data_IF_849079243739
#
_entry.id   IF_849079243739
#
_cell.length_a   1.000
_cell.length_b   1.000
_cell.length_c   1.000
_cell.angle_alpha   90.00
_cell.angle_beta   90.00
_cell.angle_gamma   90.00
#
_symmetry.space_group_name_H-M   'P 1'
#
loop_
_entity.id
_entity.type
_entity.pdbx_description
1 polymer ?
#
# COMPACT_ATOMS: atom_id res chain seq x y z
N UNK A 1 16.70 26.99 39.29
CA UNK A 1 15.97 26.61 38.72
C UNK A 1 16.71 25.43 38.15
N UNK A 2 17.80 25.86 37.22
CA UNK A 2 18.17 25.15 36.00
C UNK A 2 19.09 24.19 36.73
N UNK A 3 19.40 24.23 38.03
CA UNK A 3 20.50 23.22 39.09
C UNK A 3 19.14 22.06 39.55
N UNK A 4 18.07 22.69 39.67
CA UNK A 4 17.03 21.88 40.36
C UNK A 4 16.51 21.29 39.11
N UNK A 5 16.27 21.79 37.89
CA UNK A 5 15.95 20.91 36.71
C UNK A 5 17.53 19.86 36.17
N UNK A 6 18.35 20.11 36.17
CA UNK A 6 19.34 19.71 36.17
C UNK A 6 19.62 17.98 36.94
N UNK A 7 19.27 17.94 38.32
CA UNK A 7 19.31 17.15 39.27
C UNK A 7 17.57 16.35 39.09
N UNK A 8 16.78 16.77 38.62
CA UNK A 8 15.64 16.32 38.12
C UNK A 8 15.09 15.18 39.20
N UNK A 9 15.71 14.96 40.35
CA UNK A 9 15.00 14.39 41.92
C UNK A 9 13.59 15.20 41.99
N UNK A 10 12.68 14.38 41.37
CA UNK A 10 11.08 14.75 41.60
C UNK A 10 10.35 15.20 43.16
N UNK A 11 11.41 15.12 43.80
CA UNK A 11 11.66 15.79 45.52
C UNK A 11 11.96 17.12 45.17
N UNK A 12 13.14 17.58 44.67
CA UNK A 12 13.46 18.83 44.58
C UNK A 12 12.78 19.32 43.75
N UNK A 13 12.44 19.00 42.86
CA UNK A 13 12.04 19.48 41.39
C UNK A 13 10.57 20.01 41.74
N UNK A 14 9.66 19.35 42.39
CA UNK A 14 7.99 19.52 43.53
C UNK A 14 8.34 20.55 44.57
N UNK A 15 9.54 20.53 45.50
CA UNK A 15 9.96 21.64 46.49
C UNK A 15 10.62 23.11 45.22
N UNK A 16 11.08 22.89 44.32
CA UNK A 16 11.39 24.01 43.66
C UNK A 16 9.51 24.71 43.02
N UNK A 17 9.04 23.65 42.08
CA UNK A 17 7.62 23.94 41.73
C UNK A 17 6.74 24.44 42.94
N UNK A 18 7.00 23.54 44.43
CA UNK A 18 6.16 24.80 45.75
C UNK A 18 6.52 25.73 46.05
N UNK A 19 7.63 26.36 45.78
CA UNK A 19 8.41 27.58 46.14
C UNK A 19 8.22 28.78 45.65
N UNK A 20 8.00 28.13 43.49
CA UNK A 20 7.36 28.69 43.20
C UNK A 20 5.81 29.55 42.95
N UNK A 21 5.33 28.47 43.66
CA UNK A 21 3.84 28.63 43.37
C UNK A 21 3.93 29.38 45.14
N UNK A 22 4.75 29.75 45.94
CA UNK A 22 4.28 30.19 47.06
C UNK A 22 5.24 31.49 47.14
N UNK A 23 6.35 31.79 46.19
CA UNK A 23 6.47 33.39 45.83
C UNK A 23 5.25 34.25 45.34
N UNK A 24 4.94 34.86 46.79
CA UNK A 24 3.83 35.64 46.13
C UNK A 24 3.93 37.27 45.62
N UNK A 25 5.24 37.84 45.41
CA UNK A 25 5.05 38.75 44.59
C UNK A 25 5.69 39.01 43.44
N UNK A 26 4.82 39.30 42.59
CA UNK A 26 4.64 39.58 41.03
C UNK A 26 5.98 39.38 40.45
N UNK A 27 7.30 40.52 40.76
CA UNK A 27 8.54 40.43 40.40
C UNK A 27 9.46 39.38 40.53
N UNK A 28 9.62 39.19 41.79
CA UNK A 28 10.51 37.84 41.83
C UNK A 28 10.03 36.76 41.25
N UNK A 29 8.47 36.63 41.15
CA UNK A 29 7.93 35.18 40.06
C UNK A 29 8.05 35.77 39.01
N UNK A 30 8.17 36.97 38.54
CA UNK A 30 8.41 37.19 36.88
C UNK A 30 9.84 36.94 36.80
N UNK A 31 10.82 37.54 37.38
CA UNK A 31 12.38 37.28 37.16
C UNK A 31 12.47 35.70 36.69
N UNK A 32 12.18 34.95 37.87
CA UNK A 32 12.44 32.91 37.84
C UNK A 32 11.57 32.10 36.79
N UNK A 33 10.44 33.26 36.14
CA UNK A 33 9.81 33.11 34.94
C UNK A 33 10.73 33.31 33.64
N UNK A 34 11.38 34.15 33.63
CA UNK A 34 12.24 34.64 32.57
C UNK A 34 13.67 34.08 32.25
N UNK A 35 13.65 33.68 33.85
CA UNK A 35 15.18 32.36 33.67
C UNK A 35 14.60 31.42 33.15
N UNK A 36 13.34 30.82 32.79
CA UNK A 36 12.88 29.77 32.02
C UNK A 36 12.94 29.79 30.48
N UNK A 37 13.18 30.80 30.20
CA UNK A 37 13.71 30.52 28.21
C UNK A 37 15.13 30.95 28.41
N UNK A 38 15.85 31.92 29.37
CA UNK A 38 17.43 31.78 29.19
C UNK A 38 17.87 30.30 29.18
N UNK A 39 19.12 30.40 28.32
CA UNK A 39 19.49 29.52 27.92
C UNK A 39 20.42 29.14 28.93
N UNK A 40 21.39 27.64 29.52
CA UNK A 40 22.18 27.84 29.57
C UNK A 40 23.44 27.60 28.81
N UNK A 41 24.92 27.38 29.45
CA UNK A 41 26.48 27.38 29.18
C UNK A 41 26.14 26.54 27.86
N UNK A 42 25.13 25.10 27.93
CA UNK A 42 25.30 24.42 26.85
C UNK A 42 23.72 24.88 25.87
N UNK A 43 23.76 26.38 25.55
CA UNK A 43 22.24 26.83 24.72
C UNK A 43 21.17 26.26 25.29
N UNK A 44 20.62 25.40 26.20
CA UNK A 44 20.03 24.45 26.44
C UNK A 44 18.97 25.34 27.57
N UNK A 45 17.76 25.23 27.13
CA UNK A 45 16.31 26.10 27.96
C UNK A 45 16.45 24.71 29.24
N UNK A 46 15.72 25.17 30.74
CA UNK A 46 15.28 24.18 31.49
C UNK A 46 14.28 23.59 30.50
N UNK A 47 13.63 23.55 29.98
CA UNK A 47 12.61 23.27 29.27
C UNK A 47 13.22 21.83 28.47
N UNK A 48 13.89 22.16 27.63
CA UNK A 48 15.01 20.91 26.76
C UNK A 48 15.39 20.33 28.24
N UNK A 49 16.52 20.55 29.41
CA UNK A 49 16.02 19.86 30.52
C UNK A 49 15.88 19.10 30.75
N UNK A 50 14.60 19.49 31.01
CA UNK A 50 13.58 18.62 31.85
C UNK A 50 12.25 17.21 30.50
N UNK A 51 12.62 17.43 29.27
CA UNK A 51 12.19 17.06 28.36
C UNK A 51 13.57 15.62 28.46
N UNK A 52 14.84 16.28 28.07
CA UNK A 52 16.10 15.66 28.53
C UNK A 52 15.80 14.40 29.15
N UNK A 53 15.54 14.51 30.65
CA UNK A 53 15.83 13.92 31.83
C UNK A 53 14.26 13.01 31.58
N UNK A 54 13.25 13.15 31.23
CA UNK A 54 11.86 12.25 31.02
C UNK A 54 10.97 13.32 32.08
N UNK A 55 11.11 14.24 32.65
CA UNK A 55 9.76 14.56 33.48
C UNK A 55 8.89 15.18 33.26
N UNK A 56 7.37 14.40 32.84
CA UNK A 56 6.23 15.11 32.58
C UNK A 56 5.68 15.95 33.38
N UNK A 57 5.76 15.74 34.84
CA UNK A 57 5.56 16.67 35.63
C UNK A 57 6.11 18.38 35.70
N UNK A 58 7.28 17.86 34.97
CA UNK A 58 7.84 19.24 34.90
C UNK A 58 7.83 20.16 33.53
N UNK A 59 7.54 19.25 32.41
CA UNK A 59 7.13 19.56 31.35
C UNK A 59 5.62 20.24 31.43
N UNK A 60 4.51 19.27 32.24
CA UNK A 60 3.29 20.17 32.34
C UNK A 60 3.13 21.37 32.86
N UNK A 61 4.01 21.60 34.03
CA UNK A 61 4.23 22.49 35.14
C UNK A 61 4.74 24.00 34.23
N UNK A 62 5.58 23.44 33.25
CA UNK A 62 6.17 25.04 32.92
C UNK A 62 5.19 25.08 31.62
N UNK A 63 4.65 24.45 30.58
CA UNK A 63 3.44 24.37 29.83
C UNK A 63 2.25 24.92 29.96
N UNK A 64 1.90 25.06 31.67
CA UNK A 64 1.04 25.10 31.80
C UNK A 64 0.94 27.02 32.96
N UNK A 65 1.97 27.77 32.64
CA UNK A 65 2.44 28.20 33.13
C UNK A 65 1.87 29.70 32.50
N UNK A 66 0.39 30.50 33.09
CA UNK A 66 0.16 31.75 32.49
C UNK A 66 0.89 32.66 31.96
N UNK A 67 1.84 33.01 32.31
CA UNK A 67 2.86 34.02 32.15
C UNK A 67 3.21 33.04 30.79
N UNK A 68 3.48 32.39 30.40
CA UNK A 68 4.62 31.64 29.07
C UNK A 68 3.14 32.20 27.91
N UNK A 69 2.15 31.63 28.51
CA UNK A 69 1.38 32.15 27.43
C UNK A 69 0.64 33.08 26.83
N UNK A 70 1.20 34.38 27.69
CA UNK A 70 1.27 35.64 27.61
C UNK A 70 2.36 36.50 26.99
N UNK A 71 3.91 35.61 26.77
CA UNK A 71 5.17 36.61 26.93
C UNK A 71 5.83 35.50 25.52
N UNK A 72 5.57 34.55 25.20
CA UNK A 72 6.24 33.57 24.40
C UNK A 72 5.14 32.61 23.33
N UNK A 73 5.31 32.71 22.47
CA UNK A 73 4.57 31.87 21.74
C UNK A 73 4.97 30.25 21.93
N UNK A 74 3.98 29.61 21.80
CA UNK A 74 4.31 28.03 22.10
C UNK A 74 5.40 27.52 21.43
N UNK A 75 4.91 27.74 20.19
CA UNK A 75 5.57 27.45 19.02
C UNK A 75 6.80 27.06 19.25
N UNK A 76 7.22 29.03 19.54
CA UNK A 76 9.11 28.97 20.02
C UNK A 76 9.48 28.24 20.95
N UNK A 77 8.66 27.87 21.55
CA UNK A 77 9.08 27.48 22.88
C UNK A 77 9.24 25.47 22.94
N UNK A 78 8.49 24.94 21.97
CA UNK A 78 8.49 24.09 21.79
C UNK A 78 9.27 23.87 20.14
N UNK A 79 10.21 24.02 20.33
CA UNK A 79 11.42 23.80 19.47
C UNK A 79 11.74 22.54 18.40
N UNK A 80 12.48 22.23 17.24
CA UNK A 80 13.12 21.47 16.67
C UNK A 80 14.04 20.38 17.55
N UNK A 81 14.59 21.10 18.36
CA UNK A 81 15.80 20.46 19.45
C UNK A 81 14.94 19.72 20.56
N UNK A 82 13.82 20.09 21.00
CA UNK A 82 13.04 19.99 21.93
C UNK A 82 12.31 18.42 21.34
N UNK A 83 11.46 18.62 20.30
CA UNK A 83 10.51 17.58 19.47
C UNK A 83 11.88 16.15 19.43
N UNK A 84 12.83 16.86 18.83
CA UNK A 84 13.86 15.64 18.48
C UNK A 84 14.55 15.21 19.71
N UNK A 85 14.54 15.63 20.59
CA UNK A 85 14.76 14.89 21.94
C UNK A 85 14.24 14.24 22.61
N UNK A 86 12.66 14.49 22.47
CA UNK A 86 11.43 13.59 23.15
C UNK A 86 11.28 12.16 22.03
N UNK A 87 11.58 12.58 20.77
CA UNK A 87 11.74 11.40 19.81
C UNK A 87 13.14 10.49 20.32
N UNK A 88 13.63 10.88 20.18
CA UNK A 88 15.46 10.52 20.60
C UNK A 88 15.27 9.53 21.24
N UNK A 89 14.51 9.86 22.80
CA UNK A 89 14.75 9.42 23.87
C UNK A 89 13.62 8.68 24.13
N UNK A 90 12.62 8.49 23.21
CA UNK A 90 11.43 7.34 23.93
C UNK A 90 10.46 7.90 24.27
N UNK A 91 10.60 9.49 24.54
CA UNK A 91 9.29 9.66 26.09
C UNK A 91 7.78 10.10 24.98
N UNK A 92 7.61 8.56 25.20
CA UNK A 92 6.06 9.15 24.80
C UNK A 92 4.84 9.35 25.50
N UNK A 93 5.10 9.43 26.87
CA UNK A 93 4.31 10.28 27.43
C UNK A 93 4.13 11.65 27.50
N UNK A 94 5.70 12.36 27.18
CA UNK A 94 5.73 13.75 26.07
C UNK A 94 5.12 14.22 25.15
N UNK A 95 5.02 13.28 24.27
CA UNK A 95 4.65 13.49 23.07
C UNK A 95 3.82 13.28 22.90
N UNK A 96 2.76 12.75 23.90
CA UNK A 96 1.05 12.17 23.77
C UNK A 96 0.43 13.21 24.59
N UNK A 97 1.33 13.77 25.59
CA UNK A 97 1.10 15.13 26.19
C UNK A 97 1.15 16.70 25.54
N UNK A 98 2.00 17.03 24.41
CA UNK A 98 2.31 17.78 23.24
C UNK A 98 1.08 17.99 22.82
N UNK A 99 0.51 16.52 22.12
CA UNK A 99 -0.66 16.48 21.06
C UNK A 99 -1.54 16.78 21.61
N UNK A 100 -2.00 16.65 23.18
CA UNK A 100 -3.20 16.41 23.62
C UNK A 100 -3.83 17.78 23.73
N UNK A 101 -2.97 18.63 23.36
CA UNK A 101 -3.47 20.43 22.90
C UNK A 101 -3.51 20.84 21.03
N UNK A 102 -4.75 20.27 20.53
CA UNK A 102 -5.06 20.99 19.32
C UNK A 102 -3.93 22.23 19.16
N UNK A 103 -3.82 23.46 19.28
CA UNK A 103 -2.96 24.68 19.26
C UNK A 103 -1.85 24.18 19.32
N UNK A 104 -1.04 22.84 19.93
CA UNK A 104 0.28 22.81 20.39
C UNK A 104 0.33 22.07 19.15
N UNK A 105 -0.83 20.89 18.63
CA UNK A 105 -0.16 19.79 17.74
C UNK A 105 -0.15 20.60 16.41
N UNK A 106 -0.56 22.00 16.11
CA UNK A 106 -0.54 22.69 14.92
C UNK A 106 0.72 23.38 14.46
N UNK A 107 0.80 23.74 15.75
CA UNK A 107 2.67 24.12 16.14
C UNK A 107 3.47 22.95 15.89
N UNK A 108 3.49 22.07 16.07
CA UNK A 108 4.30 20.88 16.30
C UNK A 108 3.94 20.26 14.41
N UNK A 109 3.70 20.39 13.99
CA UNK A 109 3.39 20.23 12.64
C UNK A 109 4.02 20.87 11.52
N UNK A 110 4.27 21.87 11.83
CA UNK A 110 5.15 22.66 11.31
C UNK A 110 6.46 23.36 11.68
N UNK A 111 6.93 22.34 12.64
CA UNK A 111 8.37 22.12 13.51
C UNK A 111 9.37 21.16 12.25
N UNK A 112 10.43 21.54 11.77
CA UNK A 112 11.59 21.36 10.67
C UNK A 112 12.40 20.58 11.94
N UNK A 113 12.40 19.33 11.80
CA UNK A 113 13.67 18.92 12.26
C UNK A 113 14.92 18.61 11.71
N UNK A 114 16.52 19.27 11.83
CA UNK A 114 17.51 19.32 11.19
C UNK A 114 17.99 18.03 11.99
N UNK A 115 18.09 16.76 10.87
CA UNK A 115 19.25 15.87 11.19
C UNK A 115 19.92 15.20 10.26
N UNK A 116 21.23 15.31 10.00
CA UNK A 116 22.36 14.44 9.07
C UNK A 116 22.20 15.64 8.17
N UNK A 117 21.65 16.84 7.73
CA UNK A 117 22.10 17.58 6.77
C UNK A 117 20.74 17.78 5.83
N UNK A 118 19.09 17.15 6.62
CA UNK A 118 18.52 17.29 5.99
C UNK A 118 17.22 17.26 7.13
N UNK A 119 16.01 18.12 6.19
CA UNK A 119 15.10 18.34 7.17
C UNK A 119 13.98 17.55 7.31
N UNK A 120 13.68 17.36 8.11
CA UNK A 120 12.30 16.46 8.51
C UNK A 120 11.16 17.08 8.93
N UNK A 121 9.93 16.82 8.70
CA UNK A 121 8.85 17.07 9.49
C UNK A 121 8.84 15.88 10.73
N UNK A 122 8.38 16.60 12.12
CA UNK A 122 8.27 15.44 13.01
C UNK A 122 7.83 14.03 12.41
N UNK A 123 6.60 13.98 12.15
CA UNK A 123 6.55 12.69 11.42
C UNK A 123 7.49 11.70 10.43
N UNK A 124 7.76 12.61 9.65
CA UNK A 124 9.00 11.89 8.87
C UNK A 124 10.56 11.43 9.93
N UNK A 125 10.59 12.19 10.81
CA UNK A 125 11.53 12.00 11.55
C UNK A 125 11.25 10.92 12.54
N UNK A 126 10.31 10.42 12.92
CA UNK A 126 9.93 9.21 13.75
C UNK A 126 9.51 8.01 12.94
N UNK A 127 9.34 7.98 11.18
CA UNK A 127 9.31 7.17 10.74
C UNK A 127 10.76 6.60 9.89
N UNK A 128 11.73 7.65 9.96
CA UNK A 128 13.08 7.57 9.63
C UNK A 128 13.44 6.64 10.71
N UNK A 129 13.41 7.01 11.91
CA UNK A 129 13.97 6.55 13.54
C UNK A 129 13.27 5.11 13.81
N UNK A 130 12.18 4.70 12.87
CA UNK A 130 11.80 3.49 13.21
C UNK A 130 11.31 3.54 14.54
N UNK A 131 10.09 4.60 14.92
CA UNK A 131 9.36 4.46 15.93
C UNK A 131 7.72 4.59 15.63
N UNK A 132 7.04 3.33 15.96
CA UNK A 132 5.55 3.26 15.43
C UNK A 132 4.97 3.71 16.27
N UNK A 133 5.25 3.73 17.73
CA UNK A 133 4.15 4.52 18.92
C UNK A 133 4.07 6.01 18.40
N UNK A 134 5.23 6.49 18.11
CA UNK A 134 5.06 8.13 17.76
C UNK A 134 4.47 8.27 16.65
N UNK A 135 4.81 7.69 15.42
CA UNK A 135 3.53 7.92 14.62
C UNK A 135 2.66 7.71 15.20
N UNK A 136 1.94 6.48 15.61
CA UNK A 136 0.81 6.08 16.29
C UNK A 136 0.23 7.15 16.72
N UNK A 137 0.65 8.07 18.08
CA UNK A 137 0.31 9.47 18.50
C UNK A 137 0.28 10.54 17.34
N UNK A 138 1.22 10.95 16.46
CA UNK A 138 1.24 11.78 15.81
C UNK A 138 -0.27 11.84 15.02
N UNK A 139 -0.64 10.48 14.46
CA UNK A 139 -1.28 10.46 13.49
C UNK A 139 -2.88 10.39 13.85
N UNK A 140 -2.52 9.87 15.69
CA UNK A 140 -4.03 9.62 16.30
C UNK A 140 -5.01 10.93 16.25
N UNK A 141 -4.20 12.22 16.49
CA UNK A 141 -5.10 13.75 16.59
C UNK A 141 -6.39 14.09 15.56
N UNK A 142 -7.14 13.25 16.00
CA UNK A 142 -8.85 14.19 15.49
C UNK A 142 -8.59 15.69 15.26
N UNK A 143 -8.38 16.11 13.96
CA UNK A 143 -8.90 17.80 14.22
C UNK A 143 -9.98 17.59 14.12
N UNK A 144 -10.90 18.62 14.65
CA UNK A 144 -12.32 18.88 14.86
C UNK A 144 -12.65 19.59 13.19
N UNK A 145 -13.63 19.33 12.39
CA UNK A 145 -14.01 19.79 11.24
C UNK A 145 -14.06 21.27 11.59
N UNK A 146 -14.82 21.84 12.53
CA UNK A 146 -14.77 23.28 13.34
C UNK A 146 -13.49 24.31 13.01
N UNK A 147 -12.65 23.72 12.99
CA UNK A 147 -10.94 24.00 12.99
C UNK A 147 -10.57 23.93 11.77
N UNK A 148 -11.21 25.14 10.54
CA UNK A 148 -11.11 24.98 9.03
C UNK A 148 -9.56 25.17 8.84
N UNK A 149 -9.22 26.28 9.77
CA UNK A 149 -7.41 26.44 9.61
C UNK A 149 -6.68 25.88 9.99
N UNK A 150 -6.86 25.31 11.40
CA UNK A 150 -5.64 23.94 11.48
C UNK A 150 -5.79 22.43 10.32
N UNK A 151 -7.10 22.11 10.04
CA UNK A 151 -7.83 21.13 9.28
C UNK A 151 -7.30 21.43 7.99
N UNK A 152 -7.09 22.83 7.25
CA UNK A 152 -6.45 22.98 6.10
C UNK A 152 -4.75 22.96 6.21
N UNK A 153 -4.67 23.47 7.03
CA UNK A 153 -3.00 23.24 7.27
C UNK A 153 -2.58 22.08 7.91
N UNK A 154 -3.67 21.10 8.05
CA UNK A 154 -3.03 19.82 8.31
C UNK A 154 -3.29 18.87 7.35
N UNK A 155 -4.23 18.98 6.23
CA UNK A 155 -4.07 18.36 4.88
C UNK A 155 -3.07 19.56 3.96
N UNK A 156 -2.64 20.18 4.72
CA UNK A 156 -1.44 20.48 3.60
C UNK A 156 -0.25 20.20 3.94
N UNK A 157 0.17 19.55 5.03
CA UNK A 157 0.87 19.05 5.80
C UNK A 157 0.79 17.45 5.08
N UNK A 158 -0.41 16.97 5.56
CA UNK A 158 -0.41 15.23 4.75
C UNK A 158 0.06 15.23 3.09
N UNK A 159 -0.78 16.47 2.95
CA UNK A 159 -0.04 16.38 1.33
C UNK A 159 0.95 16.63 0.82
N UNK A 160 2.06 17.29 1.43
CA UNK A 160 3.23 17.59 1.50
C UNK A 160 3.92 16.35 2.04
N UNK A 161 3.77 15.94 3.31
CA UNK A 161 4.12 14.83 3.58
C UNK A 161 4.67 13.75 2.52
N UNK A 162 3.74 13.19 1.94
CA UNK A 162 3.43 12.47 0.85
C UNK A 162 4.17 13.15 -0.95
N UNK A 163 4.88 13.78 -0.25
CA UNK A 163 6.17 14.56 -1.84
C UNK A 163 7.51 13.76 -1.40
N UNK A 164 7.76 12.93 -2.50
CA UNK A 164 8.77 12.31 -2.14
C UNK A 164 9.91 13.67 -2.53
N UNK A 165 10.85 13.69 -1.37
CA UNK A 165 12.25 14.47 -1.09
C UNK A 165 12.84 14.98 -2.40
N UNK A 166 12.95 16.20 -2.61
CA UNK A 166 14.27 16.60 -3.50
C UNK A 166 15.68 16.37 -3.50
N UNK A 167 16.24 15.23 -2.95
CA UNK A 167 17.61 15.22 -2.19
C UNK A 167 17.81 13.97 -1.60
N UNK A 168 16.93 12.88 -1.35
CA UNK A 168 16.74 11.99 -0.89
C UNK A 168 17.22 11.10 -1.73
N UNK A 169 17.94 10.08 -1.27
CA UNK A 169 18.57 8.72 -2.05
C UNK A 169 17.58 7.78 -2.27
N UNK A 170 16.24 7.68 -1.30
CA UNK A 170 15.31 7.18 -1.35
C UNK A 170 13.85 8.04 -1.90
N UNK A 171 13.59 7.46 -3.26
CA UNK A 171 12.64 8.07 -4.18
C UNK A 171 10.84 7.49 -3.11
N UNK A 172 10.60 6.79 -2.26
CA UNK A 172 9.76 6.49 -1.66
C UNK A 172 9.23 7.52 -0.66
N UNK A 173 7.92 7.70 -0.95
CA UNK A 173 6.92 8.45 -0.35
C UNK A 173 6.74 7.64 1.30
N UNK A 174 6.48 8.45 2.05
CA UNK A 174 6.28 7.98 3.75
C UNK A 174 5.60 6.83 3.90
N UNK A 175 4.27 6.70 2.78
CA UNK A 175 3.16 5.81 3.07
C UNK A 175 3.75 4.87 2.54
N UNK A 176 4.63 4.86 1.35
CA UNK A 176 5.55 3.92 0.60
C UNK A 176 6.59 3.01 1.38
N UNK A 177 7.42 3.78 2.48
CA UNK A 177 7.86 3.50 3.87
C UNK A 177 7.47 2.91 4.98
N UNK A 178 6.21 3.53 5.01
CA UNK A 178 5.73 2.90 5.76
C UNK A 178 5.19 1.14 5.73
N UNK A 179 4.45 1.18 4.70
CA UNK A 179 4.46 -0.20 4.11
C UNK A 179 5.59 -0.80 3.63
N UNK A 180 6.53 -0.78 3.69
CA UNK A 180 7.79 -1.76 3.44
C UNK A 180 8.56 -2.11 4.77
N UNK A 181 7.99 -1.22 5.63
CA UNK A 181 8.13 -1.67 7.24
C UNK A 181 7.21 -2.51 7.88
N UNK A 182 7.88 -3.65 8.07
CA UNK A 182 6.49 -4.31 9.05
C UNK A 182 6.44 -3.60 9.95
N UNK A 183 7.19 -3.31 10.84
CA UNK A 183 6.48 -2.65 12.23
C UNK A 183 5.38 -1.20 12.33
N UNK A 184 5.18 -0.83 10.88
CA UNK A 184 4.56 0.13 10.84
C UNK A 184 3.46 0.05 9.83
N UNK A 185 3.41 -1.01 8.99
CA UNK A 185 2.17 -1.78 8.41
C UNK A 185 0.40 -1.34 9.36
N UNK A 186 0.65 -1.78 10.66
CA UNK A 186 -0.39 -1.62 11.18
C UNK A 186 -1.06 -0.02 11.60
N UNK A 187 -0.23 1.18 11.20
CA UNK A 187 -0.50 2.43 11.48
C UNK A 187 -1.06 2.90 10.12
N UNK A 188 -1.14 2.04 8.80
CA UNK A 188 -1.84 2.73 8.00
C UNK A 188 -3.32 2.78 7.65
N UNK A 189 -3.70 2.01 8.03
CA UNK A 189 -5.15 2.39 8.28
C UNK A 189 -5.60 3.73 9.33
N UNK A 190 -5.02 3.86 9.98
CA UNK A 190 -4.81 4.91 10.89
C UNK A 190 -5.25 6.46 10.38
N UNK A 191 -3.63 5.83 9.16
CA UNK A 191 -3.09 7.19 8.16
C UNK A 191 -4.51 7.38 7.43
N UNK A 192 -4.87 5.98 7.05
CA UNK A 192 -5.98 6.43 5.72
C UNK A 192 -7.06 6.62 6.43
N UNK A 193 -7.61 6.64 7.75
CA UNK A 193 -8.89 7.26 8.76
C UNK A 193 -8.73 8.85 8.58
N UNK A 194 -7.84 9.58 8.67
CA UNK A 194 -7.36 10.93 8.24
C UNK A 194 -8.18 11.00 6.70
N UNK A 195 -8.40 10.60 5.85
CA UNK A 195 -8.96 11.28 4.69
C UNK A 195 -10.34 10.47 4.56
N UNK A 196 -10.71 9.86 5.33
CA UNK A 196 -12.30 9.85 5.72
C UNK A 196 -12.62 10.86 6.58
N UNK A 197 -13.60 11.96 6.16
CA UNK A 197 -14.08 12.71 6.75
C UNK A 197 -15.63 12.62 7.29
N UNK A 198 -15.83 13.36 8.09
CA UNK A 198 -17.62 12.87 8.42
C UNK A 198 -18.34 13.36 6.85
N UNK A 199 -17.61 13.75 6.08
CA UNK A 199 -18.59 13.73 4.48
C UNK A 199 -18.69 12.88 3.61
N UNK A 200 -17.46 11.60 4.23
CA UNK A 200 -17.27 10.26 3.72
C UNK A 200 -15.86 10.67 2.88
N UNK A 201 -15.13 9.63 1.98
CA UNK A 201 -14.19 9.24 1.32
C UNK A 201 -14.01 10.78 0.52
N UNK A 202 -12.56 12.02 0.64
CA UNK A 202 -12.09 12.64 -0.17
C UNK A 202 -11.93 12.34 -1.87
N UNK A 203 -12.53 12.00 -2.35
CA UNK A 203 -12.40 11.34 -3.82
C UNK A 203 -11.46 11.94 -4.49
N UNK A 204 -10.63 13.35 -3.81
CA UNK A 204 -9.28 13.54 -4.74
C UNK A 204 -8.57 12.76 -4.52
N UNK A 205 -8.24 11.95 -3.66
CA UNK A 205 -7.29 10.92 -2.89
C UNK A 205 -7.74 9.44 -3.97
N UNK A 206 -8.91 9.40 -4.15
CA UNK A 206 -9.48 8.15 -5.22
C UNK A 206 -8.78 8.66 -6.49
N UNK A 207 -9.31 9.79 -7.43
CA UNK A 207 -9.07 10.04 -8.18
C UNK A 207 -7.12 9.84 -8.57
N UNK A 208 -6.79 10.61 -7.80
CA UNK A 208 -5.09 10.05 -8.06
C UNK A 208 -4.93 9.12 -7.77
N UNK A 209 -5.48 8.05 -7.27
CA UNK A 209 -4.97 6.29 -6.97
C UNK A 209 -5.75 5.62 -8.44
N UNK A 210 -6.60 6.32 -8.85
CA UNK A 210 -6.99 5.62 -10.10
C UNK A 210 -6.17 5.83 -11.35
N UNK A 211 -6.06 7.39 -11.70
CA UNK A 211 -4.97 7.72 -12.36
C UNK A 211 -3.83 6.82 -13.22
N UNK A 212 -4.01 5.73 -14.41
CA UNK A 212 -2.69 5.29 -14.96
C UNK A 212 -1.46 6.03 -14.59
N UNK A 213 -1.04 7.05 -15.06
CA UNK A 213 -0.29 7.74 -14.94
C UNK A 213 -0.68 9.11 -14.45
N UNK A 214 0.13 9.21 -12.90
CA UNK A 214 -0.47 10.26 -12.33
C UNK A 214 0.19 11.89 -13.86
N UNK A 215 -0.08 13.05 -14.17
CA UNK A 215 0.45 13.48 -14.92
C UNK A 215 1.14 14.46 -13.62
N UNK A 216 2.33 15.20 -14.12
CA UNK A 216 3.62 15.52 -13.55
C UNK A 216 3.34 16.62 -12.51
N UNK A 217 2.22 16.53 -11.51
CA UNK A 217 1.64 17.06 -10.34
C UNK A 217 0.78 16.38 -9.62
N UNK A 218 1.03 15.82 -8.45
CA UNK A 218 0.36 15.38 -7.49
C UNK A 218 -0.37 14.08 -7.38
N UNK A 219 -0.07 12.94 -6.98
CA UNK A 219 -0.54 12.02 -6.69
C UNK A 219 -0.54 11.93 -5.00
N UNK A 220 -1.75 11.82 -4.23
CA UNK A 220 -0.81 11.35 -2.69
C UNK A 220 0.11 10.28 -2.28
N UNK A 221 0.42 9.29 -2.93
CA UNK A 221 1.59 8.42 -2.92
C UNK A 221 3.13 9.14 -3.67
N UNK A 222 2.68 10.39 -3.75
CA UNK A 222 4.19 11.19 -4.35
C UNK A 222 4.58 11.35 -5.80
N UNK A 223 5.24 12.48 -6.01
CA UNK A 223 6.28 12.84 -6.63
C UNK A 223 7.07 12.14 -7.58
N UNK A 224 7.36 10.69 -7.68
CA UNK A 224 8.40 9.81 -7.81
C UNK A 224 8.64 10.78 -9.31
N UNK A 225 10.38 11.33 -9.13
CA UNK A 225 10.63 11.52 -9.91
C UNK A 225 11.27 10.34 -11.32
N UNK A 226 10.62 10.64 -12.04
CA UNK A 226 10.52 10.10 -13.65
C UNK A 226 10.21 8.34 -13.50
N UNK A 227 9.45 8.09 -12.98
CA UNK A 227 9.59 6.35 -12.99
C UNK A 227 10.51 5.66 -14.43
N UNK A 228 11.44 5.55 -14.26
CA UNK A 228 11.76 4.20 -14.95
C UNK A 228 10.67 3.14 -15.33
N UNK A 229 10.38 3.57 -16.86
CA UNK A 229 9.28 3.04 -17.52
C UNK A 229 8.68 1.72 -17.26
N UNK A 230 9.68 0.81 -16.37
CA UNK A 230 9.45 -0.57 -15.79
C UNK A 230 9.23 -0.51 -14.75
N UNK A 231 9.52 0.39 -13.53
CA UNK A 231 8.87 0.15 -12.05
C UNK A 231 8.20 0.75 -11.31
N UNK A 232 7.24 1.35 -12.43
CA UNK A 232 6.29 2.67 -11.40
C UNK A 232 4.70 1.35 -11.11
N UNK A 233 5.03 0.07 -11.83
CA UNK A 233 3.76 -0.88 -11.03
C UNK A 233 4.11 -1.61 -9.97
N UNK A 234 5.58 -1.53 -9.70
CA UNK A 234 6.06 -2.51 -8.54
C UNK A 234 5.94 -1.14 -7.40
N UNK A 235 5.95 0.15 -7.47
CA UNK A 235 5.91 1.30 -6.69
C UNK A 235 4.23 1.27 -6.46
N UNK A 236 3.37 0.94 -7.09
CA UNK A 236 1.91 1.53 -7.07
C UNK A 236 1.06 0.64 -5.24
N UNK A 237 0.72 2.21 -4.91
CA UNK A 237 -0.08 1.95 -3.66
C UNK A 237 -0.52 0.27 -3.78
N UNK A 238 -1.32 0.01 -4.12
CA UNK A 238 -2.14 -1.06 -4.23
C UNK A 238 -1.00 -1.97 -4.56
N UNK A 239 -0.16 -1.75 -5.24
CA UNK A 239 0.83 -3.18 -5.01
C UNK A 239 1.40 -3.44 -4.20
N UNK A 240 2.13 -2.30 -3.69
CA UNK A 240 2.61 -2.16 -1.96
C UNK A 240 1.65 -2.84 -1.40
N UNK A 241 0.42 -2.42 -1.09
CA UNK A 241 -0.73 -2.95 -0.07
C UNK A 241 -0.71 -4.13 -0.44
N UNK A 242 -0.84 -4.85 -1.57
CA UNK A 242 -0.57 -6.42 -1.75
C UNK A 242 0.40 -7.65 -1.52
N UNK A 243 1.72 -6.59 -1.68
CA UNK A 243 2.56 -6.78 -0.88
C UNK A 243 2.91 -7.13 0.46
N UNK A 244 2.58 -5.75 1.12
CA UNK A 244 2.44 -6.08 2.60
C UNK A 244 0.85 -7.14 3.48
N UNK A 245 0.30 -7.59 2.52
CA UNK A 245 -0.61 -9.21 3.15
C UNK A 245 -1.34 -8.64 4.54
N UNK A 246 -1.60 -7.12 4.71
CA UNK A 246 -2.22 -6.71 6.05
C UNK A 246 -3.87 -6.55 5.72
N UNK A 247 -4.73 -7.95 6.24
CA UNK A 247 -5.66 -7.36 6.22
C UNK A 247 -7.01 -6.64 6.62
N UNK A 248 -5.84 -5.87 7.79
CA UNK A 248 -7.22 -4.79 7.99
C UNK A 248 -6.87 -3.23 6.82
N UNK A 249 -5.63 -3.30 5.86
CA UNK A 249 -5.42 -2.58 4.89
C UNK A 249 -6.63 -2.88 3.98
N UNK A 250 -6.95 -3.75 3.58
CA UNK A 250 -7.64 -4.05 2.52
C UNK A 250 -9.29 -3.93 2.98
N UNK A 251 -9.55 -4.10 4.75
CA UNK A 251 -10.72 -3.88 4.87
C UNK A 251 -11.27 -2.37 5.19
N UNK A 252 -10.22 -1.58 4.75
CA UNK A 252 -10.31 0.31 5.38
C UNK A 252 -11.26 0.21 3.79
N UNK A 253 -12.03 1.43 4.26
CA UNK A 253 -12.92 1.71 3.49
C UNK A 253 -12.10 2.67 1.75
N UNK A 254 -11.27 3.47 1.88
CA UNK A 254 -10.45 4.16 0.84
C UNK A 254 -10.47 2.95 -0.25
N UNK A 255 -9.81 1.83 0.77
CA UNK A 255 -8.82 0.94 -0.12
C UNK A 255 -10.15 0.05 -0.88
N UNK A 256 -10.90 -0.61 -0.09
CA UNK A 256 -12.16 -1.09 -0.74
C UNK A 256 -13.01 -0.10 -1.93
N UNK A 257 -13.11 0.66 -1.59
CA UNK A 257 -13.49 1.84 -2.58
C UNK A 257 -12.92 1.74 -3.66
N UNK A 258 -11.52 1.97 -3.81
CA UNK A 258 -10.62 2.49 -4.54
C UNK A 258 -10.15 1.08 -5.42
N UNK A 259 -10.36 -0.21 -4.95
CA UNK A 259 -10.54 -1.44 -5.97
C UNK A 259 -11.69 -1.88 -6.13
N UNK A 260 -12.75 -1.52 -5.82
CA UNK A 260 -14.42 -2.04 -6.17
C UNK A 260 -14.24 -1.05 -7.34
N UNK A 261 -14.09 0.21 -7.52
CA UNK A 261 -14.28 1.26 -8.60
C UNK A 261 -13.58 1.02 -9.07
N UNK A 262 -11.75 0.61 -9.29
CA UNK A 262 -11.04 -0.06 -10.12
C UNK A 262 -11.75 -1.45 -11.13
N UNK A 263 -12.55 -2.24 -10.04
CA UNK A 263 -12.64 -3.58 -10.31
C UNK A 263 -13.90 -3.13 -11.54
N UNK A 264 -14.94 -2.05 -10.87
CA UNK A 264 -16.05 -1.98 -11.65
C UNK A 264 -15.74 -1.12 -13.24
N UNK A 265 -14.51 -0.34 -13.13
CA UNK A 265 -13.71 0.34 -14.58
C UNK A 265 -13.49 -0.88 -15.29
N UNK A 266 -12.74 -1.79 -14.80
CA UNK A 266 -11.82 -2.36 -15.53
C UNK A 266 -12.06 -3.93 -15.51
N UNK A 267 -11.99 -4.42 -14.31
CA UNK A 267 -12.20 -5.37 -13.69
C UNK A 267 -13.31 -6.58 -14.17
N UNK A 268 -14.41 -5.84 -13.89
CA UNK A 268 -15.67 -6.48 -14.76
C UNK A 268 -15.64 -6.82 -16.35
N UNK A 269 -15.23 -5.99 -17.09
CA UNK A 269 -15.36 -6.02 -18.36
C UNK A 269 -14.18 -6.86 -18.87
N UNK A 270 -12.73 -6.78 -18.08
CA UNK A 270 -11.48 -8.02 -17.89
C UNK A 270 -12.08 -8.90 -18.10
N UNK A 271 -12.77 -9.30 -16.59
CA UNK A 271 -13.17 -10.90 -16.07
C UNK A 271 -14.24 -11.36 -16.76
N UNK A 272 -15.29 -10.28 -17.28
CA UNK A 272 -16.09 -11.44 -18.33
C UNK A 272 -15.30 -11.61 -19.57
N UNK A 273 -14.99 -11.00 -20.12
CA UNK A 273 -14.58 -11.43 -21.66
C UNK A 273 -13.09 -12.52 -21.11
N UNK A 274 -12.46 -12.66 -20.40
CA UNK A 274 -11.74 -14.24 -19.85
C UNK A 274 -12.80 -14.58 -19.52
N UNK A 275 -13.91 -14.93 -18.99
CA UNK A 275 -14.65 -15.70 -18.96
C UNK A 275 -15.42 -16.42 -20.33
N UNK A 276 -15.80 -15.35 -21.26
CA UNK A 276 -16.36 -15.56 -22.36
C UNK A 276 -15.45 -16.19 -23.47
N UNK A 277 -13.93 -16.05 -23.26
CA UNK A 277 -12.87 -16.59 -24.00
C UNK A 277 -12.75 -18.40 -23.42
N UNK A 278 -13.15 -18.07 -21.83
CA UNK A 278 -13.19 -19.56 -21.35
C UNK A 278 -14.13 -20.36 -21.77
N UNK A 279 -15.61 -19.83 -21.40
CA UNK A 279 -16.54 -20.69 -22.43
C UNK A 279 -16.18 -21.09 -23.87
N UNK A 280 -15.78 -20.03 -24.61
CA UNK A 280 -15.39 -20.55 -26.08
C UNK A 280 -15.08 -21.46 -26.32
N UNK A 281 -13.66 -21.60 -25.44
CA UNK A 281 -12.66 -22.74 -25.40
C UNK A 281 -13.26 -23.93 -25.03
N UNK A 282 -14.41 -24.02 -23.83
CA UNK A 282 -14.73 -25.29 -23.70
C UNK A 282 -15.75 -25.83 -24.19
N UNK A 283 -16.29 -24.93 -25.01
CA UNK A 283 -17.20 -24.84 -26.21
C UNK A 283 -16.59 -25.77 -27.48
N UNK A 284 -15.30 -24.71 -27.90
CA UNK A 284 -14.99 -25.40 -28.90
C UNK A 284 -13.94 -27.09 -28.23
N UNK A 285 -13.54 -27.03 -27.66
CA UNK A 285 -13.11 -28.18 -27.43
C UNK A 285 -14.28 -29.59 -27.26
N UNK A 286 -15.24 -29.06 -26.55
CA UNK A 286 -16.29 -30.30 -26.34
C UNK A 286 -17.06 -30.48 -27.76
N UNK A 287 -17.45 -29.35 -28.90
CA UNK A 287 -17.81 -29.66 -29.99
C UNK A 287 -16.64 -30.40 -31.06
N UNK A 288 -14.96 -30.17 -30.81
CA UNK A 288 -15.06 -30.62 -31.29
C UNK A 288 -14.58 -32.62 -30.82
N UNK A 289 -14.35 -32.49 -29.50
CA UNK A 289 -15.14 -33.88 -29.06
C UNK A 289 -16.11 -34.40 -29.72
N UNK A 290 -17.23 -33.90 -29.57
CA UNK A 290 -18.85 -34.46 -29.78
C UNK A 290 -18.50 -35.07 -31.22
N UNK A 291 -18.45 -33.85 -32.12
CA UNK A 291 -18.19 -33.91 -33.39
C UNK A 291 -17.02 -35.01 -34.29
N UNK A 292 -15.92 -35.52 -33.40
CA UNK A 292 -15.06 -36.57 -33.59
C UNK A 292 -15.71 -37.83 -33.98
N UNK A 293 -15.74 -38.27 -35.30
CA UNK A 293 -16.76 -39.18 -35.49
C UNK A 293 -15.76 -40.99 -35.13
N UNK A 294 -16.81 -41.23 -34.32
CA UNK A 294 -16.12 -42.36 -33.59
C UNK A 294 -16.70 -43.96 -34.64
N UNK A 295 -15.69 -44.43 -34.74
CA UNK A 295 -15.85 -46.04 -35.50
C UNK A 295 -17.03 -46.72 -35.53
N UNK A 296 -17.89 -47.22 -36.33
CA UNK A 296 -19.45 -47.91 -36.61
C UNK A 296 -19.48 -49.04 -35.73
N UNK A 297 -19.84 -49.00 -34.39
CA UNK A 297 -19.78 -50.52 -33.62
C UNK A 297 -19.53 -51.75 -34.71
N UNK A 298 -19.63 -51.83 -36.30
CA UNK A 298 -19.80 -52.92 -36.70
C UNK A 298 -18.28 -53.62 -37.08
N UNK A 299 -16.91 -52.51 -36.62
CA UNK A 299 -16.12 -52.64 -36.31
C UNK A 299 -15.10 -53.06 -35.48
N UNK A 300 -15.61 -53.07 -34.39
CA UNK A 300 -15.55 -53.63 -33.52
C UNK A 300 -15.38 -55.36 -32.85
N UNK A 301 -16.40 -55.88 -33.76
CA UNK A 301 -16.11 -56.97 -33.58
C UNK A 301 -14.94 -58.19 -34.12
N UNK A 302 -14.49 -57.25 -34.91
CA UNK A 302 -13.31 -58.18 -36.18
C UNK A 302 -11.91 -57.74 -35.68
N UNK A 303 -11.09 -58.74 -34.43
CA UNK A 303 -10.90 -58.97 -33.93
C UNK A 303 -9.12 -58.31 -33.68
N UNK A 304 -8.82 -58.08 -35.33
CA UNK A 304 -7.42 -58.26 -36.56
C UNK A 304 -7.38 -56.60 -37.10
N UNK A 305 -7.80 -55.48 -36.90
CA UNK A 305 -8.00 -54.95 -38.10
C UNK A 305 -6.76 -53.60 -37.36
N UNK A 306 -5.47 -53.50 -38.12
CA UNK A 306 -4.21 -52.47 -38.04
C UNK A 306 -5.56 -50.92 -37.69
N UNK A 307 -4.86 -49.78 -37.17
CA UNK A 307 -5.84 -48.92 -37.35
C UNK A 307 -5.53 -48.07 -38.80
N UNK A 308 -4.41 -48.88 -39.51
CA UNK A 308 -4.24 -48.05 -40.83
C UNK A 308 -5.12 -48.69 -42.13
N UNK A 309 -5.30 -50.34 -41.85
CA UNK A 309 -6.14 -51.02 -42.94
C UNK A 309 -7.89 -50.21 -42.35
N UNK A 310 -8.57 -50.09 -41.19
CA UNK A 310 -9.40 -49.61 -40.98
C UNK A 310 -10.02 -48.18 -42.06
N UNK A 311 -8.37 -47.03 -41.88
CA UNK A 311 -8.35 -46.31 -42.44
C UNK A 311 -8.88 -46.02 -43.53
N UNK A 312 -7.84 -46.81 -44.11
CA UNK A 312 -8.09 -47.28 -46.00
C UNK A 312 -9.33 -47.87 -46.24
N UNK A 313 -10.22 -48.64 -45.76
CA UNK A 313 -11.02 -49.34 -45.48
C UNK A 313 -12.23 -48.51 -46.10
N UNK A 314 -12.22 -47.08 -44.85
CA UNK A 314 -13.24 -45.82 -43.95
C UNK A 314 -12.92 -45.36 -45.26
N UNK A 315 -11.95 -44.95 -46.27
CA UNK A 315 -11.43 -44.03 -47.13
C UNK A 315 -12.09 -44.38 -48.38
N UNK A 316 -12.02 -45.65 -49.07
CA UNK A 316 -12.16 -46.43 -50.31
C UNK A 316 -13.68 -46.87 -50.02
N UNK A 317 -14.63 -46.76 -49.41
CA UNK A 317 -15.77 -47.26 -49.48
C UNK A 317 -16.52 -46.25 -50.16
N UNK A 318 -16.94 -46.77 -51.31
CA UNK A 318 -17.84 -45.99 -52.50
C UNK A 318 -19.18 -45.90 -51.96
N UNK A 319 -19.24 -46.40 -50.88
CA UNK A 319 -21.00 -45.94 -50.90
C UNK A 319 -21.18 -44.92 -49.59
N UNK A 320 -20.28 -44.76 -48.48
CA UNK A 320 -20.62 -43.61 -47.92
C UNK A 320 -19.06 -43.13 -47.27
N UNK A 321 -18.09 -42.64 -48.35
CA UNK A 321 -17.08 -41.62 -48.07
C UNK A 321 -17.40 -40.78 -47.17
N UNK A 322 -16.93 -41.13 -45.89
CA UNK A 322 -16.66 -39.91 -44.80
C UNK A 322 -16.50 -38.44 -45.16
N UNK A 323 -17.60 -37.85 -45.44
CA UNK A 323 -16.96 -36.17 -45.98
C UNK A 323 -16.45 -36.00 -45.04
N UNK A 324 -14.98 -35.40 -45.18
CA UNK A 324 -14.05 -34.84 -44.31
C UNK A 324 -15.14 -33.76 -43.69
N UNK A 325 -15.80 -33.55 -42.48
CA UNK A 325 -16.85 -32.30 -42.31
C UNK A 325 -15.39 -30.83 -42.22
N UNK A 326 -15.81 -30.05 -42.92
CA UNK A 326 -14.84 -28.80 -43.20
C UNK A 326 -15.45 -27.80 -42.17
N UNK A 327 -16.25 -27.98 -41.61
CA UNK A 327 -16.79 -27.18 -39.93
C UNK A 327 -15.96 -27.88 -38.86
N UNK A 328 -15.85 -29.47 -38.79
CA UNK A 328 -14.87 -30.12 -37.96
C UNK A 328 -13.52 -29.84 -37.96
N UNK A 329 -12.83 -29.78 -39.32
CA UNK A 329 -11.88 -29.55 -39.68
C UNK A 329 -11.86 -28.05 -39.39
N UNK A 330 -12.57 -26.79 -39.52
CA UNK A 330 -12.59 -25.14 -39.25
C UNK A 330 -12.55 -25.16 -37.55
N UNK A 331 -13.56 -25.98 -36.96
CA UNK A 331 -13.60 -26.07 -35.07
C UNK A 331 -12.01 -26.43 -34.43
N UNK A 332 -11.02 -27.45 -35.24
CA UNK A 332 -10.14 -27.85 -34.91
C UNK A 332 -9.21 -27.14 -34.79
N UNK A 333 -8.99 -26.05 -36.32
CA UNK A 333 -7.89 -24.87 -36.21
C UNK A 333 -8.17 -24.03 -34.93
N UNK A 334 -9.13 -23.78 -35.20
CA UNK A 334 -10.49 -22.84 -34.12
C UNK A 334 -9.20 -22.91 -32.79
N UNK A 335 -9.91 -24.10 -32.12
CA UNK A 335 -9.28 -24.62 -30.83
C UNK A 335 -8.03 -24.69 -30.86
N UNK A 336 -7.28 -24.79 -31.62
CA UNK A 336 -5.80 -25.34 -32.20
C UNK A 336 -5.04 -24.06 -31.61
N UNK A 337 -5.50 -22.50 -32.69
CA UNK A 337 -5.06 -21.59 -32.28
C UNK A 337 -5.42 -20.92 -31.08
N UNK A 338 -6.76 -21.06 -30.20
CA UNK A 338 -7.07 -20.49 -28.92
C UNK A 338 -6.39 -21.63 -27.95
N UNK A 339 -5.76 -22.42 -28.18
CA UNK A 339 -4.85 -22.97 -27.33
C UNK A 339 -3.69 -22.82 -27.50
N UNK A 340 -2.98 -22.48 -28.36
CA UNK A 340 -1.83 -21.66 -28.51
C UNK A 340 -1.78 -20.11 -28.20
N UNK A 341 -2.59 -19.45 -27.79
CA UNK A 341 -2.80 -18.02 -27.73
C UNK A 341 -2.85 -18.39 -26.32
N UNK A 342 -3.80 -19.03 -25.54
CA UNK A 342 -3.92 -19.21 -23.91
C UNK A 342 -2.60 -20.02 -23.23
N UNK A 343 -1.90 -20.87 -24.13
CA UNK A 343 -1.13 -20.85 -23.33
C UNK A 343 0.45 -20.14 -23.61
N UNK A 344 0.51 -19.37 -24.36
CA UNK A 344 1.24 -18.01 -25.07
C UNK A 344 1.11 -17.23 -23.54
N UNK A 345 -0.50 -16.96 -22.95
CA UNK A 345 -0.54 -16.29 -21.79
C UNK A 345 -0.15 -16.62 -21.18
N UNK A 346 -0.20 -18.31 -20.65
CA UNK A 346 0.13 -18.50 -19.29
C UNK A 346 1.41 -18.62 -18.77
N UNK A 347 2.22 -18.83 -20.26
CA UNK A 347 3.94 -18.76 -20.66
C UNK A 347 4.38 -17.09 -19.88
N UNK A 348 3.49 -15.73 -20.53
CA UNK A 348 3.60 -14.92 -20.20
C UNK A 348 3.25 -14.61 -18.33
N UNK A 349 2.23 -15.30 -18.12
CA UNK A 349 1.96 -15.26 -16.30
C UNK A 349 2.92 -15.76 -15.63
N UNK A 350 3.52 -16.98 -15.96
CA UNK A 350 4.95 -17.44 -15.52
C UNK A 350 6.23 -16.61 -14.86
N UNK A 351 6.31 -16.15 -16.12
CA UNK A 351 7.62 -15.62 -16.27
C UNK A 351 7.52 -13.67 -15.46
N UNK A 352 6.49 -13.05 -15.59
CA UNK A 352 6.12 -12.15 -14.65
C UNK A 352 5.96 -12.36 -13.61
N UNK A 353 5.57 -13.75 -13.27
CA UNK A 353 4.41 -13.43 -11.41
C UNK A 353 5.58 -14.95 -10.72
N UNK A 354 6.52 -15.48 -11.07
CA UNK A 354 7.67 -16.16 -10.91
C UNK A 354 6.95 -17.19 -9.61
N UNK A 355 7.28 -16.64 -8.21
CA UNK A 355 6.97 -17.33 -6.99
C UNK A 355 5.85 -17.50 -6.73
N UNK A 356 4.98 -16.16 -7.48
CA UNK A 356 3.25 -16.47 -6.89
C UNK A 356 2.98 -17.40 -7.60
N UNK A 357 3.40 -17.56 -8.79
CA UNK A 357 2.51 -18.32 -10.07
C UNK A 357 2.58 -20.03 -9.24
N UNK A 358 4.16 -20.35 -8.50
CA UNK A 358 3.83 -21.89 -8.36
C UNK A 358 3.36 -21.99 -6.42
N UNK A 359 2.87 -20.43 -5.76
CA UNK A 359 1.87 -21.05 -4.77
C UNK A 359 0.64 -21.06 -5.57
N UNK A 360 0.27 -21.46 -6.23
CA UNK A 360 -1.22 -21.44 -6.82
C UNK A 360 -1.14 -22.65 -8.16
N UNK A 361 -0.23 -23.51 -8.06
CA UNK A 361 0.61 -24.19 -9.15
C UNK A 361 -0.40 -25.16 -9.29
N UNK A 362 -1.45 -25.75 -8.55
CA UNK A 362 -2.45 -26.65 -9.07
C UNK A 362 -3.38 -25.87 -10.02
N UNK A 363 -4.37 -24.87 -9.66
CA UNK A 363 -5.07 -24.89 -10.66
C UNK A 363 -4.47 -24.38 -11.96
N UNK A 364 -3.28 -23.54 -12.01
CA UNK A 364 -2.58 -22.93 -12.92
C UNK A 364 -1.88 -24.15 -13.93
N UNK A 365 -1.36 -24.78 -13.09
CA UNK A 365 -1.05 -26.43 -13.63
C UNK A 365 -2.57 -27.17 -14.74
N UNK A 366 -3.73 -27.20 -14.26
CA UNK A 366 -4.80 -27.90 -14.61
C UNK A 366 -5.12 -26.87 -16.14
N UNK A 367 -4.91 -25.19 -15.89
CA UNK A 367 -5.02 -24.62 -17.14
C UNK A 367 -4.23 -25.17 -18.27
N UNK A 368 -3.46 -25.38 -17.96
CA UNK A 368 -2.06 -25.25 -18.77
C UNK A 368 -1.83 -26.83 -19.62
N UNK A 369 -2.21 -27.71 -18.37
CA UNK A 369 -2.58 -29.16 -19.41
C UNK A 369 -3.68 -29.29 -20.06
N UNK A 370 -4.87 -28.36 -19.49
CA UNK A 370 -5.87 -28.40 -20.46
C UNK A 370 -5.55 -27.99 -21.94
N UNK A 371 -4.77 -26.67 -21.98
CA UNK A 371 -4.03 -26.37 -23.48
C UNK A 371 -3.48 -27.03 -23.76
N UNK A 372 -2.88 -28.06 -23.18
CA UNK A 372 -1.77 -29.26 -24.16
C UNK A 372 -2.35 -30.26 -24.65
N UNK A 373 -3.82 -30.33 -23.63
CA UNK A 373 -4.65 -31.35 -24.31
C UNK A 373 -5.62 -30.92 -25.37
N UNK A 374 -5.62 -29.80 -25.38
CA UNK A 374 -6.45 -29.09 -25.94
C UNK A 374 -5.37 -29.30 -27.67
N UNK A 375 -4.46 -28.76 -27.65
CA UNK A 375 -3.28 -29.12 -28.85
C UNK A 375 -2.85 -30.30 -29.28
N UNK A 376 -2.61 -31.35 -28.20
CA UNK A 376 -2.73 -32.73 -28.76
C UNK A 376 -3.91 -33.50 -28.80
N UNK A 377 -5.03 -32.79 -28.84
CA UNK A 377 -6.84 -33.32 -29.49
C UNK A 377 -6.28 -32.55 -30.65
N UNK A 378 -6.48 -31.46 -30.85
CA UNK A 378 -6.11 -30.23 -32.37
C UNK A 378 -5.65 -30.72 -33.12
N UNK A 379 -3.76 -31.85 -33.14
CA UNK A 379 -3.03 -32.25 -34.26
C UNK A 379 -3.63 -33.55 -34.53
N UNK A 380 -3.54 -33.56 -35.86
CA UNK A 380 -3.79 -34.85 -36.62
C UNK A 380 -2.25 -35.49 -36.40
N UNK A 381 -1.87 -36.85 -35.97
CA UNK A 381 -0.58 -37.32 -36.11
C UNK A 381 -0.71 -38.00 -37.37
N UNK A 382 -1.32 -38.67 -37.96
CA UNK A 382 -1.68 -39.75 -38.88
C UNK A 382 -2.42 -38.67 -39.70
N UNK A 383 -2.05 -39.20 -41.12
CA UNK A 383 -2.26 -38.75 -42.40
C UNK A 383 -4.31 -39.29 -42.49
N UNK A 384 -4.64 -40.41 -42.09
CA UNK A 384 -5.90 -41.25 -41.58
C UNK A 384 -6.51 -40.30 -40.88
N UNK A 385 -6.30 -39.59 -40.15
CA UNK A 385 -7.17 -39.06 -39.19
C UNK A 385 -7.35 -37.45 -39.73
N UNK A 386 -6.47 -36.70 -40.52
CA UNK A 386 -6.15 -35.80 -41.16
C UNK A 386 -7.28 -35.89 -42.26
N UNK A 387 -7.31 -36.84 -43.33
CA UNK A 387 -8.83 -36.94 -43.73
C UNK A 387 -10.10 -37.32 -43.11
N UNK A 388 -9.78 -38.22 -42.49
CA UNK A 388 -11.28 -39.23 -41.84
C UNK A 388 -11.41 -38.27 -40.95
N UNK A 389 -10.91 -37.55 -39.76
CA UNK A 389 -11.21 -36.98 -38.94
C UNK A 389 -11.25 -38.09 -37.82
N UNK A 390 -11.60 -39.61 -38.13
CA UNK A 390 -11.41 -40.77 -36.94
C UNK A 390 -10.49 -40.01 -36.08
N UNK A 391 -10.80 -40.68 -34.54
CA UNK A 391 -9.91 -40.72 -33.22
C UNK A 391 -9.53 -42.12 -32.46
#
# INVERSE_FOLDING_TARGET
>A
FHYATEQCNDVVLSRAISLLKRLSSSASRLTALQRLVEKNANNKTPFVIAIEKGSLKCVKYILSSKWLHRNVDIGDFINADSLKTTIDKDQLDIASYFVSNLKRFAAIIQININANDRIYNVLEYSIALKKPDFVRIFISVRIPSEERELYSSYKYFLKHFNAPYSGSTYNQTPIQRMLTMTEMIPLVPLLLEQFVGEDGVDLSVVDDCLRTCPSFSHCMFGHSKRFASSDWLKQHPLSLIVEANHAPVYDHDVVKICVDLKFQLFGNFLYLLILCAQILFVFLYTGVALGSPTPPRSYYDTSNFTCIELCQNLTSDIHDPLPGNSVLRCLRYMLLFCSCVALLKEFFQLLNQREKYFRDIFINFLEVFAYVCGILFSIDLNYCTQDTGLR
#
